data_IF_530638903979
#
_entry.id   IF_530638903979
#
_cell.length_a   1.000
_cell.length_b   1.000
_cell.length_c   1.000
_cell.angle_alpha   90.00
_cell.angle_beta   90.00
_cell.angle_gamma   90.00
#
_symmetry.space_group_name_H-M   'P 1'
#
loop_
_entity.id
_entity.type
_entity.pdbx_description
1 polymer ?
#
# COMPACT_ATOMS: atom_id res chain seq x y z
N UNK A 1 -10.59 8.36 -17.27
CA UNK A 1 -10.63 8.30 -15.68
C UNK A 1 -12.32 7.61 -15.57
N UNK A 2 -12.29 6.38 -14.60
CA UNK A 2 -13.46 5.81 -14.24
C UNK A 2 -13.41 5.95 -12.63
N UNK A 3 -14.52 6.71 -12.25
CA UNK A 3 -14.94 7.11 -10.86
C UNK A 3 -14.99 6.13 -9.60
N UNK A 4 -14.88 4.61 -10.34
CA UNK A 4 -14.96 3.77 -9.04
C UNK A 4 -13.44 2.80 -8.74
N UNK A 5 -11.92 3.28 -9.21
CA UNK A 5 -11.02 2.91 -8.73
C UNK A 5 -10.67 3.81 -7.59
N UNK A 6 -11.51 3.08 -6.25
CA UNK A 6 -11.54 3.80 -4.66
C UNK A 6 -11.67 2.37 -4.26
N UNK A 7 -10.28 1.50 -3.92
CA UNK A 7 -9.52 0.77 -2.98
C UNK A 7 -10.17 -0.47 -3.69
N UNK A 8 -9.59 -1.53 -3.91
CA UNK A 8 -9.82 -3.16 -3.48
C UNK A 8 -10.64 -3.45 -2.67
N UNK A 9 -11.46 -3.69 -3.01
CA UNK A 9 -12.18 -4.37 -2.06
C UNK A 9 -11.30 -5.52 -0.77
N UNK A 10 -11.39 -5.33 0.15
CA UNK A 10 -10.19 -6.44 1.13
C UNK A 10 -11.21 -7.74 0.49
N UNK A 11 -11.79 -7.85 -0.13
CA UNK A 11 -12.51 -9.22 -0.62
C UNK A 11 -11.22 -10.01 -1.39
N UNK A 12 -10.71 -8.91 -2.62
CA UNK A 12 -9.20 -9.76 -3.57
C UNK A 12 -8.16 -9.79 -2.73
N UNK A 13 -7.76 -8.64 -1.40
CA UNK A 13 -6.24 -9.31 -0.97
C UNK A 13 -6.89 -10.38 -0.12
N UNK A 14 -7.72 -11.09 0.14
CA UNK A 14 -8.17 -12.13 0.65
C UNK A 14 -7.97 -13.33 -0.19
N UNK A 15 -8.91 -13.34 -1.74
CA UNK A 15 -8.38 -13.99 -2.18
C UNK A 15 -7.25 -14.36 -2.89
N UNK A 16 -6.60 -13.07 -2.45
CA UNK A 16 -5.24 -13.48 -3.33
C UNK A 16 -4.42 -13.97 -2.05
N UNK A 17 -4.30 -13.98 -0.90
CA UNK A 17 -3.86 -14.53 0.47
C UNK A 17 -3.95 -16.28 0.37
N UNK A 18 -5.59 -16.73 -0.32
CA UNK A 18 -6.19 -17.89 -0.32
C UNK A 18 -4.96 -18.60 -1.35
N UNK A 19 -5.25 -18.02 -2.44
CA UNK A 19 -4.53 -17.91 -3.46
C UNK A 19 -2.76 -18.47 -3.63
N UNK A 20 -2.34 -17.51 -2.83
CA UNK A 20 -0.72 -17.27 -2.52
C UNK A 20 -0.49 -17.52 -1.06
N UNK A 21 0.70 -18.58 -1.14
CA UNK A 21 0.97 -19.24 0.35
C UNK A 21 2.57 -17.84 0.60
N UNK A 22 2.85 -17.51 -0.16
CA UNK A 22 4.23 -16.54 0.12
C UNK A 22 3.68 -15.06 0.60
N UNK A 23 4.67 -14.46 0.62
CA UNK A 23 4.86 -13.29 1.28
C UNK A 23 3.48 -12.19 0.40
N UNK A 24 3.11 -11.71 0.35
CA UNK A 24 2.25 -10.30 0.13
C UNK A 24 2.25 -9.23 0.44
N UNK A 25 2.47 -8.16 -0.19
CA UNK A 25 3.00 -6.81 0.21
C UNK A 25 1.80 -6.21 -1.05
N UNK A 26 1.29 -4.92 -0.43
CA UNK A 26 0.33 -4.09 -0.85
C UNK A 26 0.97 -3.41 -1.21
N UNK A 27 1.59 -2.52 -2.38
CA UNK A 27 2.58 -1.40 -3.44
C UNK A 27 1.19 -0.11 -3.55
N UNK A 28 1.48 1.09 -3.18
CA UNK A 28 0.65 2.23 -4.15
C UNK A 28 -0.04 3.09 -2.71
N UNK A 29 0.09 2.35 -1.36
CA UNK A 29 -0.63 3.24 -0.65
C UNK A 29 0.21 4.47 -0.22
N UNK A 30 -0.48 5.54 -0.63
CA UNK A 30 -0.44 6.85 -0.26
C UNK A 30 -0.97 7.75 0.74
N UNK A 31 -2.77 7.64 0.87
CA UNK A 31 -3.42 8.19 1.63
C UNK A 31 -3.61 7.08 2.97
N UNK A 32 -3.25 8.21 4.13
CA UNK A 32 -3.48 7.29 5.14
C UNK A 32 -4.38 6.67 5.62
N UNK A 33 -5.76 7.20 5.18
CA UNK A 33 -7.09 6.15 5.82
C UNK A 33 -7.29 4.92 4.69
N UNK A 34 -6.35 4.65 3.74
CA UNK A 34 -6.06 3.48 3.37
C UNK A 34 -5.20 2.59 3.64
N UNK A 35 -4.22 2.89 4.77
CA UNK A 35 -3.60 2.37 5.18
C UNK A 35 -4.21 1.29 6.06
N UNK A 36 -5.13 1.37 6.67
CA UNK A 36 -5.90 0.60 7.44
C UNK A 36 -6.27 -0.96 6.88
N UNK A 37 -6.37 -0.56 5.70
CA UNK A 37 -7.28 -2.13 5.22
C UNK A 37 -6.39 -3.07 4.75
N UNK A 38 -4.87 -2.86 4.22
CA UNK A 38 -4.25 -4.11 4.08
C UNK A 38 -3.83 -4.51 5.46
N UNK A 39 -3.69 -3.96 6.24
CA UNK A 39 -3.20 -4.23 7.75
C UNK A 39 -4.56 -5.24 8.14
N UNK A 40 -5.84 -4.81 8.18
CA UNK A 40 -6.65 -5.76 8.41
C UNK A 40 -6.85 -7.41 7.20
N UNK A 41 -6.25 -6.90 6.51
CA UNK A 41 -6.25 -8.19 5.15
C UNK A 41 -5.21 -9.29 5.49
N UNK A 42 -4.85 -8.71 6.67
CA UNK A 42 -3.75 -9.87 6.90
C UNK A 42 -2.29 -9.54 5.73
N UNK A 43 -1.64 -8.61 5.10
CA UNK A 43 -0.61 -8.84 3.85
C UNK A 43 0.65 -8.57 5.19
N UNK A 44 1.39 -8.72 4.26
CA UNK A 44 3.25 -9.46 5.33
C UNK A 44 3.83 -7.79 5.32
N UNK A 45 3.74 -7.25 4.51
CA UNK A 45 3.93 -5.44 3.95
C UNK A 45 3.18 -4.84 3.65
N UNK A 46 2.90 -3.14 3.91
CA UNK A 46 2.29 -1.94 2.78
C UNK A 46 3.94 -1.73 2.49
N UNK A 47 3.68 -1.30 1.26
CA UNK A 47 4.63 -0.14 0.67
C UNK A 47 4.31 1.33 0.52
N UNK A 48 4.60 2.07 0.80
CA UNK A 48 4.08 3.37 0.61
C UNK A 48 5.22 3.71 -0.36
N UNK A 49 4.13 3.76 -1.83
CA UNK A 49 4.98 4.68 -2.96
C UNK A 49 4.22 5.34 -3.80
N UNK A 50 4.78 5.74 -4.52
CA UNK A 50 4.03 7.61 -5.38
C UNK A 50 4.33 6.52 -7.26
N UNK A 51 5.00 5.41 -7.32
CA UNK A 51 5.16 4.43 -8.69
C UNK A 51 6.27 5.98 -9.44
N UNK A 52 6.79 6.60 -8.53
CA UNK A 52 8.05 7.77 -9.43
C UNK A 52 7.61 8.15 -10.24
N UNK A 53 6.11 9.04 -10.08
CA UNK A 53 6.00 9.78 -10.50
C UNK A 53 5.71 10.38 -12.43
N UNK A 54 6.29 9.70 -13.17
CA UNK A 54 5.54 9.77 -14.88
C UNK A 54 3.68 9.47 -14.82
N UNK A 55 3.12 9.75 -13.48
CA UNK A 55 1.87 8.73 -13.65
C UNK A 55 1.10 9.86 -13.13
N UNK A 56 1.63 10.84 -12.34
CA UNK A 56 0.97 12.02 -11.22
C UNK A 56 1.92 13.01 -10.89
N UNK A 57 1.94 14.19 -12.20
CA UNK A 57 3.39 15.00 -11.67
C UNK A 57 3.11 16.00 -10.34
N UNK A 58 1.88 15.81 -9.31
CA UNK A 58 1.83 16.53 -8.37
C UNK A 58 1.39 15.36 -7.13
N UNK A 59 1.52 14.19 -7.10
CA UNK A 59 1.95 13.43 -5.86
C UNK A 59 2.34 13.85 -4.38
N UNK A 60 2.27 13.74 -3.61
CA UNK A 60 2.60 13.93 -2.20
C UNK A 60 4.12 13.16 -2.50
N UNK A 61 5.46 13.70 -1.70
CA UNK A 61 6.62 12.96 -1.60
C UNK A 61 6.03 11.50 -0.88
N UNK A 62 6.39 10.64 -1.09
CA UNK A 62 6.32 9.41 -0.49
C UNK A 62 6.79 9.24 0.95
N UNK A 63 8.24 9.98 0.82
CA UNK A 63 8.58 10.16 2.77
C UNK A 63 7.33 10.92 3.58
N UNK A 64 6.89 12.20 2.91
CA UNK A 64 6.28 12.86 3.58
C UNK A 64 5.04 11.95 4.06
N UNK A 65 4.23 11.15 3.32
CA UNK A 65 3.30 10.26 3.68
C UNK A 65 3.70 9.42 4.71
N UNK A 66 4.28 8.69 4.87
CA UNK A 66 5.22 7.51 5.51
C UNK A 66 4.58 7.64 7.07
N UNK A 67 5.20 8.86 7.90
CA UNK A 67 4.68 8.93 8.95
C UNK A 67 3.24 9.45 9.29
N UNK A 68 2.52 9.79 8.24
CA UNK A 68 0.78 9.73 8.22
C UNK A 68 0.09 8.33 8.39
N UNK A 69 0.58 7.61 6.93
CA UNK A 69 0.24 6.40 6.93
C UNK A 69 0.65 5.28 8.48
N UNK A 70 2.27 5.79 8.56
CA UNK A 70 2.28 4.84 9.96
C UNK A 70 1.49 4.81 11.34
N UNK A 71 1.04 6.34 11.63
CA UNK A 71 -0.37 6.93 11.92
C UNK A 71 -1.33 6.05 12.20
N UNK A 72 -1.99 5.92 10.95
CA UNK A 72 -3.13 5.25 10.42
C UNK A 72 -3.32 4.22 10.48
N UNK A 73 -2.08 3.42 9.89
CA UNK A 73 -2.08 1.62 9.59
C UNK A 73 -1.71 1.52 11.41
N UNK A 74 -1.14 1.56 11.66
CA UNK A 74 -0.88 1.13 13.50
C UNK A 74 0.52 0.77 13.20
N UNK A 75 1.01 0.21 14.31
CA UNK A 75 2.14 -0.87 14.86
C UNK A 75 2.56 -1.84 14.00
N UNK A 76 1.27 -2.68 14.01
CA UNK A 76 1.67 -4.22 13.96
C UNK A 76 2.50 -4.71 12.54
N UNK A 77 1.83 -3.91 11.56
CA UNK A 77 2.46 -4.20 10.33
C UNK A 77 3.54 -3.62 9.43
N UNK A 78 4.59 -3.92 8.95
CA UNK A 78 6.06 -4.16 8.26
C UNK A 78 5.23 -2.46 7.44
N UNK A 79 5.88 -1.42 7.28
CA UNK A 79 5.87 -0.49 6.74
C UNK A 79 7.21 -0.02 5.44
N UNK A 80 7.33 -0.25 4.56
CA UNK A 80 8.13 0.42 3.46
C UNK A 80 8.16 1.73 2.39
N UNK A 81 9.31 2.47 2.74
CA UNK A 81 9.15 3.21 1.30
C UNK A 81 9.38 2.26 0.08
N UNK A 82 8.95 2.45 -0.93
CA UNK A 82 9.41 1.93 -2.44
C UNK A 82 9.40 2.74 -3.33
N UNK A 83 10.54 2.49 -4.56
CA UNK A 83 11.27 3.58 -5.73
C UNK A 83 10.34 2.40 -6.94
N UNK A 84 10.57 3.12 -7.94
CA UNK A 84 10.78 2.46 -9.36
C UNK A 84 10.76 0.90 -9.39
N UNK A 85 11.69 0.42 -8.62
CA UNK A 85 12.06 -1.14 -8.62
C UNK A 85 11.25 -2.37 -7.84
N UNK A 86 12.06 -3.12 -7.49
CA UNK A 86 11.23 -4.09 -7.07
C UNK A 86 11.48 -4.21 -5.64
N UNK A 87 10.56 -5.00 -4.56
CA UNK A 87 10.24 -4.48 -3.45
C UNK A 87 11.36 -5.09 -2.74
N UNK A 88 12.40 -4.68 -2.56
CA UNK A 88 14.04 -5.14 -2.25
C UNK A 88 13.86 -5.79 -0.37
N UNK A 89 14.36 -6.23 -0.02
CA UNK A 89 14.14 -6.85 1.82
C UNK A 89 14.94 -5.82 2.47
#
# INVERSE_FOLDING_TARGET
MDPGIFHPPIAHLRMNRDEWPGDLVVKGVLNPDDARWPVASGVDATCVSNHSAPQFEAGSGTIDQLPQIRKAGGDDTPLKICGHGPFQE
#
